data_IF_703870220325
#
_entry.id   IF_703870220325
#
_cell.length_a   1.000
_cell.length_b   1.000
_cell.length_c   1.000
_cell.angle_alpha   90.00
_cell.angle_beta   90.00
_cell.angle_gamma   90.00
#
_symmetry.space_group_name_H-M   'P 1'
#
loop_
_entity.id
_entity.type
_entity.pdbx_description
1 polymer ?
#
# COMPACT_ATOMS: atom_id res chain seq x y z
N UNK A 1 -4.75 18.50 -33.61
CA UNK A 1 -3.82 18.40 -32.88
C UNK A 1 -3.21 17.69 -31.88
N UNK A 2 -2.90 16.35 -31.67
CA UNK A 2 -2.87 15.17 -31.26
C UNK A 2 -1.97 15.58 -29.71
N UNK A 3 -2.85 15.57 -28.41
CA UNK A 3 -2.36 15.80 -27.42
C UNK A 3 -1.70 14.71 -26.81
N UNK A 4 -0.49 14.25 -27.20
CA UNK A 4 -0.05 13.09 -26.32
C UNK A 4 -0.18 13.24 -24.78
N UNK A 5 -0.92 12.46 -23.92
CA UNK A 5 -1.19 12.44 -22.62
C UNK A 5 0.21 11.32 -22.52
N UNK A 6 1.24 11.94 -22.09
CA UNK A 6 2.47 11.32 -21.68
C UNK A 6 1.53 10.87 -20.21
N UNK A 7 1.16 9.38 -20.12
CA UNK A 7 0.76 8.94 -18.56
C UNK A 7 1.99 9.30 -17.80
N UNK A 8 1.56 9.85 -17.43
CA UNK A 8 3.09 10.80 -16.42
C UNK A 8 3.57 9.44 -15.12
N UNK A 9 4.89 9.05 -15.31
CA UNK A 9 4.78 7.98 -14.83
C UNK A 9 5.13 8.26 -13.00
N UNK A 10 4.48 7.88 -12.46
CA UNK A 10 4.29 8.03 -10.62
C UNK A 10 5.37 8.92 -10.21
N UNK A 11 5.70 9.89 -9.59
CA UNK A 11 6.17 10.64 -9.00
C UNK A 11 6.34 9.69 -7.47
N UNK A 12 7.35 9.19 -7.11
CA UNK A 12 7.40 8.53 -5.71
C UNK A 12 8.69 9.16 -5.29
N UNK A 13 7.83 9.22 -3.76
CA UNK A 13 8.72 9.57 -2.56
C UNK A 13 8.47 8.73 -1.75
N UNK A 14 10.01 8.20 -1.06
CA UNK A 14 10.28 7.42 -0.22
C UNK A 14 10.52 8.50 1.31
N UNK A 15 10.09 8.09 2.48
CA UNK A 15 9.58 8.58 3.59
C UNK A 15 9.95 7.64 5.00
N UNK A 16 10.73 8.14 6.16
CA UNK A 16 10.64 7.35 7.01
C UNK A 16 9.64 8.11 7.97
N UNK A 17 8.81 7.03 8.47
CA UNK A 17 7.45 7.72 9.75
C UNK A 17 6.93 6.82 9.92
N UNK A 18 6.07 7.42 10.78
CA UNK A 18 4.80 6.58 10.79
C UNK A 18 3.28 6.87 9.33
N UNK A 19 3.10 6.11 8.73
CA UNK A 19 1.75 6.32 7.95
C UNK A 19 0.61 6.76 8.41
N UNK A 20 0.75 6.56 10.03
CA UNK A 20 -0.93 6.87 10.48
C UNK A 20 -0.79 8.41 10.64
N UNK A 21 0.22 9.55 9.93
CA UNK A 21 0.39 10.73 10.32
C UNK A 21 0.62 11.16 9.01
N UNK A 22 0.51 10.48 7.99
CA UNK A 22 0.65 11.03 6.83
C UNK A 22 -0.30 12.07 5.99
N UNK A 23 0.00 13.02 5.35
CA UNK A 23 -1.02 13.51 4.88
C UNK A 23 -0.96 13.29 3.41
N UNK A 24 -1.93 12.43 3.06
CA UNK A 24 -2.32 11.80 1.94
C UNK A 24 -3.85 11.58 1.92
N UNK A 25 -4.32 11.57 0.56
CA UNK A 25 -5.73 11.30 0.70
C UNK A 25 -6.07 9.68 0.70
N UNK A 26 -5.60 9.30 0.89
CA UNK A 26 -5.68 7.44 1.08
C UNK A 26 -4.60 6.70 1.87
N UNK A 27 -4.41 6.24 2.46
CA UNK A 27 -3.04 5.29 3.00
C UNK A 27 -3.64 3.82 2.51
N UNK A 28 -2.44 3.30 2.20
CA UNK A 28 -2.96 1.65 2.17
C UNK A 28 -2.65 0.81 3.79
N UNK A 29 -3.26 -0.18 3.79
CA UNK A 29 -3.04 -0.75 4.85
C UNK A 29 -2.41 -2.57 4.39
N UNK A 30 -1.42 -2.76 5.25
CA UNK A 30 -1.30 -4.43 4.81
C UNK A 30 -2.28 -5.00 5.69
N UNK A 31 -3.23 -5.59 5.18
CA UNK A 31 -4.33 -6.41 5.87
C UNK A 31 -4.41 -7.63 5.96
N UNK A 32 -4.97 -8.12 6.91
CA UNK A 32 -5.39 -9.88 6.70
C UNK A 32 -6.44 -10.29 5.99
N UNK A 33 -6.37 -11.51 5.44
CA UNK A 33 -7.48 -11.65 4.51
C UNK A 33 -9.84 -11.48 5.21
N UNK A 34 -9.46 -11.34 6.70
CA UNK A 34 -10.59 -10.87 7.15
C UNK A 34 -11.25 -9.42 7.38
N UNK A 35 -9.50 -8.55 7.25
CA UNK A 35 -10.10 -6.99 7.35
C UNK A 35 -10.28 -6.58 8.48
N UNK A 36 -10.30 -7.42 10.17
CA UNK A 36 -10.45 -6.90 11.18
C UNK A 36 -10.00 -6.84 12.10
N UNK A 37 -8.15 -6.09 11.50
CA UNK A 37 -6.94 -5.47 12.38
C UNK A 37 -6.29 -6.70 12.22
N UNK A 38 -5.24 -6.48 12.70
CA UNK A 38 -3.99 -7.10 12.63
C UNK A 38 -2.76 -6.40 13.80
N UNK A 39 -1.80 -7.17 13.55
CA UNK A 39 -0.50 -6.43 14.26
C UNK A 39 0.41 -5.52 13.33
N UNK A 40 1.28 -5.05 13.73
CA UNK A 40 1.89 -4.42 13.18
C UNK A 40 1.34 -3.02 12.34
N UNK A 41 2.13 -2.57 11.08
CA UNK A 41 1.12 -1.51 10.70
C UNK A 41 -0.37 -1.31 10.48
N UNK A 42 -1.13 -2.25 10.24
CA UNK A 42 -2.56 -2.97 10.23
C UNK A 42 -2.86 -2.44 11.52
N UNK A 43 -2.31 -2.91 12.56
CA UNK A 43 -2.76 -2.54 14.28
C UNK A 43 -2.68 -1.11 14.17
N UNK A 44 -1.91 -0.26 14.09
CA UNK A 44 -1.72 0.60 14.36
C UNK A 44 -2.93 1.85 13.46
N UNK A 45 -3.11 1.59 12.14
CA UNK A 45 -3.87 1.94 11.58
C UNK A 45 -5.58 2.00 11.94
N UNK A 46 -5.93 0.59 12.37
CA UNK A 46 -6.55 0.23 13.29
C UNK A 46 -7.17 1.18 14.64
N UNK A 47 -6.29 1.55 14.98
CA UNK A 47 -6.31 2.36 16.31
C UNK A 47 -6.44 3.33 16.50
N UNK A 48 -5.59 3.92 14.98
CA UNK A 48 -5.92 5.37 14.35
C UNK A 48 -7.19 5.98 14.21
N UNK A 49 -8.09 5.16 13.00
CA UNK A 49 -9.00 5.00 12.65
C UNK A 49 -9.84 4.99 13.38
N UNK A 50 -9.98 4.00 14.77
CA UNK A 50 -11.05 3.41 15.67
C UNK A 50 -11.43 2.44 15.48
N UNK A 51 -12.73 1.81 16.27
CA UNK A 51 -13.28 0.72 16.16
C UNK A 51 -14.15 0.58 15.28
N UNK A 52 -14.92 1.65 14.31
CA UNK A 52 -15.03 1.17 13.06
C UNK A 52 -14.63 0.87 11.66
N UNK A 53 -13.82 0.92 11.99
CA UNK A 53 -12.80 0.37 10.74
C UNK A 53 -13.05 -1.09 10.58
N UNK A 54 -12.99 -2.08 11.72
CA UNK A 54 -12.96 -3.11 11.86
C UNK A 54 -14.66 -3.40 11.19
N UNK A 55 -15.65 -2.62 11.57
CA UNK A 55 -16.64 -3.15 11.20
C UNK A 55 -16.96 -2.39 9.87
N UNK A 56 -16.26 -1.82 8.91
CA UNK A 56 -16.74 -1.72 7.89
C UNK A 56 -15.61 -2.85 7.37
N UNK A 57 -14.44 -3.64 7.68
CA UNK A 57 -14.04 -4.22 7.14
C UNK A 57 -14.89 -5.47 7.22
N UNK A 58 -15.29 -5.81 8.31
CA UNK A 58 -16.09 -7.08 7.93
C UNK A 58 -17.29 -7.27 7.41
N UNK A 59 -18.02 -5.68 6.99
CA UNK A 59 -19.17 -5.50 5.88
C UNK A 59 -18.59 -5.98 4.26
N UNK A 60 -17.42 -6.01 3.97
CA UNK A 60 -16.98 -6.05 2.39
C UNK A 60 -15.96 -7.16 2.56
N UNK A 61 -15.46 -7.66 3.42
CA UNK A 61 -14.26 -8.56 3.74
C UNK A 61 -14.86 -9.86 3.23
N UNK A 62 -14.38 -11.16 2.83
CA UNK A 62 -13.06 -11.12 3.16
C UNK A 62 -12.29 -10.51 1.77
N UNK A 63 -10.93 -10.16 1.78
CA UNK A 63 -10.39 -9.58 0.99
C UNK A 63 -9.23 -11.08 0.83
N UNK A 64 -8.84 -10.86 -0.72
CA UNK A 64 -8.03 -12.55 -1.10
C UNK A 64 -6.60 -11.90 -1.24
N UNK A 65 -5.80 -12.61 -0.74
CA UNK A 65 -4.49 -12.15 -1.18
C UNK A 65 -4.14 -11.53 -2.69
N UNK A 66 -3.73 -10.02 -3.19
CA UNK A 66 -3.40 -9.76 -4.00
C UNK A 66 -4.30 -8.60 -4.35
N UNK A 67 -5.29 -8.69 -3.72
CA UNK A 67 -6.15 -7.73 -4.07
C UNK A 67 -6.33 -6.45 -3.00
N UNK A 68 -7.34 -5.28 -3.24
CA UNK A 68 -7.38 -4.36 -2.75
C UNK A 68 -8.96 -3.95 -1.94
N UNK A 69 -9.34 -3.57 -1.57
CA UNK A 69 -10.58 -2.93 -0.70
C UNK A 69 -10.90 -1.71 -0.11
N UNK A 70 -11.59 -1.05 -0.22
CA UNK A 70 -11.34 0.58 0.66
C UNK A 70 -12.31 0.63 1.34
N UNK A 71 -12.56 1.49 2.66
CA UNK A 71 -12.92 1.80 3.64
C UNK A 71 -12.95 3.24 3.76
N UNK A 72 -14.03 4.27 4.08
CA UNK A 72 -13.81 5.65 5.08
C UNK A 72 -12.62 5.49 5.53
N UNK A 73 -12.20 6.11 6.31
CA UNK A 73 -10.86 6.70 6.94
C UNK A 73 -11.11 6.92 8.37
N UNK A 74 -12.78 7.07 8.49
CA UNK A 74 -13.14 7.05 10.21
C UNK A 74 -12.41 8.48 11.14
N UNK A 75 -11.64 8.36 12.27
CA UNK A 75 -10.65 9.37 13.15
C UNK A 75 -9.86 9.61 12.45
N UNK A 76 -9.19 9.24 11.25
CA UNK A 76 -8.29 9.89 10.28
C UNK A 76 -8.33 10.60 9.53
N UNK A 77 -9.68 11.06 9.18
CA UNK A 77 -10.12 12.08 8.07
C UNK A 77 -10.91 13.17 8.88
N UNK A 78 -10.17 14.69 9.11
CA UNK A 78 -9.40 14.69 8.08
C UNK A 78 -7.92 14.50 8.77
N UNK A 79 -6.49 14.35 7.72
CA UNK A 79 -6.82 14.47 6.39
C UNK A 79 -6.84 13.29 5.03
N UNK A 80 -6.83 12.41 6.04
CA UNK A 80 -7.09 10.89 4.85
C UNK A 80 -8.26 10.47 4.95
N UNK A 81 -8.77 10.24 3.84
CA UNK A 81 -10.26 9.97 3.42
C UNK A 81 -10.32 8.76 3.31
N UNK A 82 -9.74 8.42 2.92
CA UNK A 82 -9.86 6.44 2.76
C UNK A 82 -8.76 5.43 3.14
N UNK A 83 -9.16 4.43 3.36
CA UNK A 83 -7.92 3.35 3.74
C UNK A 83 -8.12 2.36 2.91
N UNK A 84 -7.24 1.80 2.23
CA UNK A 84 -7.10 0.60 1.18
C UNK A 84 -6.52 -0.47 1.49
N UNK A 85 -7.35 -1.66 2.07
CA UNK A 85 -6.46 -2.77 2.42
C UNK A 85 -6.19 -3.90 1.54
N UNK A 86 -4.92 -4.02 1.42
CA UNK A 86 -4.38 -4.52 0.42
C UNK A 86 -3.91 -6.27 1.34
N UNK A 87 -3.83 -7.41 0.68
CA UNK A 87 -3.34 -8.26 1.68
C UNK A 87 -1.90 -9.08 0.65
N UNK A 88 -1.11 -9.12 1.25
CA UNK A 88 0.11 -9.54 1.27
C UNK A 88 0.38 -11.18 1.38
N UNK A 89 1.27 -11.31 0.29
CA UNK A 89 0.96 -13.34 0.23
C UNK A 89 2.28 -13.44 1.84
N UNK A 90 1.99 -14.49 2.06
CA UNK A 90 2.91 -15.21 2.96
C UNK A 90 3.97 -15.58 2.19
N UNK A 91 5.27 -15.31 2.53
CA UNK A 91 6.43 -16.31 2.13
C UNK A 91 6.53 -17.44 2.54
N UNK A 92 7.08 -18.07 1.60
CA UNK A 92 6.97 -19.72 1.76
C UNK A 92 8.40 -19.65 0.57
N UNK A 93 9.14 -19.26 0.62
CA UNK A 93 10.27 -19.32 0.15
C UNK A 93 10.85 -19.01 -1.58
N UNK A 94 10.05 -18.45 -1.98
CA UNK A 94 9.84 -17.95 -3.19
C UNK A 94 9.68 -19.41 -4.75
N UNK A 95 9.24 -20.32 -4.19
CA UNK A 95 9.45 -21.71 -4.98
C UNK A 95 8.06 -22.16 -5.60
N UNK A 96 7.50 -20.99 -6.21
CA UNK A 96 5.73 -21.44 -6.82
C UNK A 96 4.84 -21.25 -6.60
N UNK A 97 4.78 -20.42 -5.55
CA UNK A 97 3.72 -20.02 -4.67
C UNK A 97 2.84 -18.40 -5.23
N UNK A 98 3.98 -18.14 -6.25
CA UNK A 98 3.77 -16.76 -6.95
C UNK A 98 3.56 -15.73 -6.18
N UNK A 99 4.04 -15.26 -4.97
CA UNK A 99 4.31 -14.63 -4.21
C UNK A 99 4.77 -13.59 -4.61
N UNK A 100 5.63 -13.25 -5.14
CA UNK A 100 5.94 -12.08 -6.37
C UNK A 100 5.08 -11.49 -6.81
N UNK A 101 4.10 -12.25 -7.81
CA UNK A 101 3.37 -11.79 -8.51
C UNK A 101 1.98 -11.23 -7.77
N UNK A 102 1.76 -11.85 -6.96
CA UNK A 102 0.66 -11.63 -5.51
C UNK A 102 1.36 -10.36 -4.80
N UNK A 103 2.50 -10.10 -4.30
CA UNK A 103 3.09 -8.38 -3.87
C UNK A 103 2.71 -7.57 -4.99
N UNK A 104 3.13 -7.53 -5.67
CA UNK A 104 3.01 -6.80 -7.26
C UNK A 104 1.67 -6.58 -7.50
N UNK A 105 0.68 -7.66 -7.35
CA UNK A 105 -0.96 -6.83 -7.52
C UNK A 105 -1.36 -6.54 -6.39
N UNK A 106 -0.56 -6.54 -5.35
CA UNK A 106 -1.24 -5.58 -4.08
C UNK A 106 -0.92 -4.18 -4.38
N UNK A 107 0.22 -3.93 -5.09
CA UNK A 107 0.88 -2.05 -5.48
C UNK A 107 -0.61 -1.86 -6.69
N UNK A 108 -0.48 -2.46 -7.49
CA UNK A 108 -0.98 -2.50 -9.23
C UNK A 108 -2.74 -2.51 -8.14
N UNK A 109 -2.97 -3.18 -7.52
CA UNK A 109 -5.15 -2.91 -7.28
C UNK A 109 -4.84 -1.68 -6.58
N UNK A 110 -4.14 -1.56 -5.19
CA UNK A 110 -4.28 -0.56 -4.73
C UNK A 110 -4.18 1.10 -5.56
N UNK A 111 -3.39 1.32 -6.26
CA UNK A 111 -3.44 2.36 -7.21
C UNK A 111 -4.60 2.43 -7.90
N UNK A 112 -5.28 1.59 -8.74
CA UNK A 112 -6.39 1.12 -9.16
C UNK A 112 -7.65 1.61 -7.92
N UNK A 113 -7.34 1.14 -6.98
CA UNK A 113 -9.06 1.82 -5.97
C UNK A 113 -8.26 2.82 -5.86
N UNK A 114 -7.52 3.63 -5.62
CA UNK A 114 -7.33 5.37 -5.34
C UNK A 114 -7.83 6.05 -6.36
N UNK A 115 -7.32 5.36 -7.96
CA UNK A 115 -7.87 6.15 -9.21
C UNK A 115 -9.40 6.12 -8.76
N UNK A 116 -10.17 5.19 -8.99
CA UNK A 116 -11.38 4.98 -8.36
C UNK A 116 -11.70 5.88 -8.01
N UNK A 117 -11.41 6.02 -6.58
CA UNK A 117 -11.40 7.14 -5.43
C UNK A 117 -11.13 8.33 -5.63
N UNK A 118 -10.66 9.02 -6.96
CA UNK A 118 -10.26 9.97 -7.08
C UNK A 118 -9.33 10.34 -6.28
N UNK A 119 -8.51 9.93 -5.35
CA UNK A 119 -7.28 9.83 -4.94
C UNK A 119 -6.45 10.55 -5.82
N UNK A 120 -5.29 11.47 -4.97
CA UNK A 120 -4.57 12.25 -5.57
C UNK A 120 -3.03 12.07 -4.75
N UNK A 121 -3.47 11.74 -3.57
CA UNK A 121 -2.02 11.52 -3.05
C UNK A 121 -2.51 9.74 -2.55
N UNK A 122 -1.52 9.00 -2.11
CA UNK A 122 -1.05 7.79 -1.30
C UNK A 122 -0.23 7.31 -0.62
N UNK A 123 0.17 6.63 0.24
CA UNK A 123 0.66 6.39 0.97
C UNK A 123 0.67 4.91 1.39
N UNK A 124 2.09 4.10 1.08
CA UNK A 124 1.97 2.70 1.04
C UNK A 124 2.89 2.47 1.96
N UNK A 125 2.71 1.19 3.08
CA UNK A 125 3.81 0.58 3.69
C UNK A 125 4.45 -0.07 2.95
N UNK A 126 5.39 -0.96 3.57
CA UNK A 126 6.39 -2.08 3.17
C UNK A 126 5.68 -3.53 3.15
N UNK A 127 4.45 -3.81 2.00
CA UNK A 127 3.64 -4.33 2.44
C UNK A 127 4.44 -6.09 2.29
N UNK A 128 4.12 -7.04 3.58
CA UNK A 128 4.55 -8.34 3.56
C UNK A 128 5.79 -8.72 3.68
N UNK A 129 6.68 -7.41 4.52
CA UNK A 129 7.92 -7.71 5.05
C UNK A 129 7.82 -7.69 6.45
N UNK A 130 6.73 -7.25 6.92
CA UNK A 130 6.65 -7.91 8.45
C UNK A 130 6.70 -9.06 8.83
N UNK A 131 5.58 -9.65 9.48
CA UNK A 131 5.09 -10.83 9.70
C UNK A 131 4.86 -12.30 8.64
N UNK A 132 4.53 -11.80 7.84
CA UNK A 132 4.67 -12.53 6.02
C UNK A 132 6.11 -12.86 5.85
N UNK A 133 6.84 -11.88 6.01
CA UNK A 133 8.58 -12.55 6.09
C UNK A 133 9.05 -12.53 4.54
N UNK A 134 8.60 -11.59 3.49
CA UNK A 134 9.07 -11.50 2.44
C UNK A 134 10.07 -10.76 2.86
N UNK A 135 11.49 -11.50 2.08
CA UNK A 135 12.70 -10.68 1.77
C UNK A 135 12.39 -9.01 1.74
N UNK A 136 13.05 -8.41 2.46
CA UNK A 136 12.55 -6.67 2.43
C UNK A 136 13.56 -6.32 0.88
N UNK A 137 14.38 -6.74 0.40
CA UNK A 137 15.35 -6.52 -0.75
C UNK A 137 14.43 -6.61 -1.78
N UNK A 138 13.71 -7.66 -2.42
CA UNK A 138 12.83 -8.02 -3.14
C UNK A 138 11.52 -7.42 -2.87
N UNK A 139 11.42 -7.21 -2.11
CA UNK A 139 9.79 -6.43 -1.64
C UNK A 139 9.96 -5.19 -2.63
N UNK A 140 11.25 -4.39 -1.78
CA UNK A 140 11.55 -2.97 -2.41
C UNK A 140 11.35 -2.60 -3.59
N UNK A 141 12.29 -3.97 -4.53
CA UNK A 141 11.96 -3.94 -5.85
C UNK A 141 10.89 -3.75 -6.42
N UNK A 142 10.15 -5.20 -6.23
CA UNK A 142 8.40 -5.24 -6.70
C UNK A 142 8.12 -3.66 -6.61
N UNK A 143 8.16 -3.25 -5.26
CA UNK A 143 6.81 -2.14 -5.07
C UNK A 143 7.26 -0.81 -5.84
N UNK A 144 8.74 -0.57 -6.04
CA UNK A 144 9.07 0.42 -7.12
C UNK A 144 8.88 0.05 -8.52
N UNK A 145 9.08 -0.95 -8.57
CA UNK A 145 8.92 -1.74 -10.18
C UNK A 145 7.70 -1.49 -10.86
N UNK A 146 6.73 -2.03 -9.48
CA UNK A 146 5.24 -2.55 -9.92
C UNK A 146 4.78 -1.02 -9.82
N UNK A 147 4.99 0.23 -9.13
CA UNK A 147 4.41 1.52 -8.98
C UNK A 147 4.88 2.07 -10.28
N UNK A 148 6.00 1.83 -10.90
CA UNK A 148 6.65 3.06 -11.86
C UNK A 148 5.64 2.45 -12.89
N UNK A 149 5.59 1.31 -13.67
CA UNK A 149 5.20 0.41 -14.50
C UNK A 149 3.35 1.08 -14.54
N UNK A 150 2.82 1.07 -13.59
CA UNK A 150 1.31 0.92 -13.67
C UNK A 150 0.49 2.43 -13.66
N UNK A 151 -0.27 2.73 -14.75
CA UNK A 151 -0.66 3.92 -15.11
C UNK A 151 -1.66 4.42 -13.62
N UNK A 152 -1.41 5.63 -13.59
CA UNK A 152 -1.78 6.41 -12.23
C UNK A 152 -2.07 7.52 -12.36
N UNK A 153 -3.11 8.12 -11.94
CA UNK A 153 -3.38 9.54 -11.78
C UNK A 153 -2.99 10.30 -10.71
N UNK A 154 -2.42 9.10 -9.25
CA UNK A 154 -2.10 9.54 -7.86
C UNK A 154 -0.72 10.14 -8.28
N UNK A 155 -0.62 11.44 -7.92
CA UNK A 155 0.89 11.48 -7.53
C UNK A 155 1.06 12.86 -6.31
N UNK A 156 2.22 12.92 -5.36
CA UNK A 156 2.72 11.32 -5.30
C UNK A 156 2.48 10.31 -4.96
N UNK A 157 3.17 8.76 -4.76
CA UNK A 157 2.81 7.73 -4.11
C UNK A 157 4.24 8.01 -3.53
N UNK A 158 3.44 7.63 -2.24
CA UNK A 158 4.79 7.92 -0.70
C UNK A 158 5.20 6.72 -0.18
N UNK A 159 5.90 6.10 -0.16
CA UNK A 159 6.28 4.78 0.41
C UNK A 159 6.85 5.25 1.61
N UNK A 160 6.20 4.42 2.69
CA UNK A 160 6.51 5.03 4.11
C UNK A 160 7.49 3.92 4.85
N UNK A 161 8.71 4.13 4.73
CA UNK A 161 9.13 3.04 5.87
C UNK A 161 9.24 3.36 7.29
N UNK A 162 9.42 2.09 7.86
CA UNK A 162 9.41 2.25 9.26
C UNK A 162 10.69 2.35 9.99
N UNK A 163 11.62 1.63 9.26
CA UNK A 163 12.93 2.17 9.61
C UNK A 163 14.19 2.19 8.58
N UNK A 164 15.78 2.30 9.11
CA UNK A 164 15.98 3.21 8.38
C UNK A 164 16.70 1.92 7.11
N UNK A 165 16.87 0.83 7.97
CA UNK A 165 17.48 -0.82 6.46
C UNK A 165 16.09 -0.67 5.46
N UNK A 166 14.70 -0.34 5.77
CA UNK A 166 13.99 -0.43 4.60
C UNK A 166 13.91 0.66 3.84
N UNK A 167 14.25 2.17 4.45
CA UNK A 167 14.12 3.32 3.92
C UNK A 167 15.27 3.47 3.05
N UNK A 168 16.76 2.87 2.70
CA UNK A 168 17.68 2.61 2.09
C UNK A 168 17.02 1.60 0.97
N UNK A 169 16.97 0.62 1.39
CA UNK A 169 16.44 -0.48 0.34
C UNK A 169 15.58 0.36 -1.09
N UNK A 170 14.63 1.28 -0.48
CA UNK A 170 13.45 1.45 -1.56
C UNK A 170 14.19 2.65 -2.16
N UNK A 171 14.91 3.91 -1.49
CA UNK A 171 15.87 4.55 -2.27
C UNK A 171 16.67 4.10 -3.06
N UNK A 172 17.17 3.18 -2.66
CA UNK A 172 18.45 2.19 -3.41
C UNK A 172 17.69 1.98 -5.15
N UNK A 173 16.77 1.22 -4.83
CA UNK A 173 15.22 1.04 -6.11
C UNK A 173 15.01 2.03 -6.70
N UNK A 174 15.06 3.58 -6.24
CA UNK A 174 14.72 4.89 -6.74
C UNK A 174 15.51 4.80 -7.74
N UNK A 175 17.14 5.06 -7.28
CA UNK A 175 18.44 5.83 -7.79
C UNK A 175 18.45 4.85 -9.24
N UNK A 176 17.95 3.39 -9.47
CA UNK A 176 17.66 2.53 -10.61
C UNK A 176 17.76 2.53 -11.84
#
# INVERSE_FOLDING_TARGET
>A
MWVCHDLAMAVIEVVMGDITREHVDAIVTAANESLLGGGGVDGAIHRAAGPRLAEAGAAIGPCEPGDAMATPAFDLDPPVRHIIHTVGPVWEGGGGYGEADILASCYRRSLEIADQLSARSVAFPAIATGVYGFPPDQAARIAVATIRSTPTNVEPVRLVAFDDATCALLQAELEN
#
